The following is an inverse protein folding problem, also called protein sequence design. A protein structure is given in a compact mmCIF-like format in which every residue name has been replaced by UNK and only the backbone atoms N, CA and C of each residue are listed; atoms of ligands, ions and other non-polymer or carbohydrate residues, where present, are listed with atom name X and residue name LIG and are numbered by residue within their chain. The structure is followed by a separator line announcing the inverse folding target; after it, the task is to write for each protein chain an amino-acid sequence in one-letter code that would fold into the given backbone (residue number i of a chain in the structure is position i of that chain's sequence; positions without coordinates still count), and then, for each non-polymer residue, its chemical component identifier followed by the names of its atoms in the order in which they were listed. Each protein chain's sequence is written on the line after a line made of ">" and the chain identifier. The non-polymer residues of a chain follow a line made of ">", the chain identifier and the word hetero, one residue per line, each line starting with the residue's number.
data_IF_308375056530
#
_entry.id   IF_308375056530
#
_cell.length_a   1.000
_cell.length_b   1.000
_cell.length_c   1.000
_cell.angle_alpha   90.00
_cell.angle_beta   90.00
_cell.angle_gamma   90.00
#
_symmetry.space_group_name_H-M   'P 1'
#
loop_
_entity.id
_entity.type
_entity.pdbx_description
1 polymer ?
#
# COMPACT_ATOMS: atom_id res chain seq x y z
N UNK A 1 69.11 -20.98 -35.67
CA UNK A 1 68.11 -21.61 -36.55
C UNK A 1 67.58 -22.97 -35.41
N UNK A 2 65.79 -23.15 -35.20
CA UNK A 2 64.83 -22.92 -35.53
C UNK A 2 63.94 -22.13 -34.67
N UNK A 3 62.87 -21.27 -35.17
CA UNK A 3 61.63 -21.09 -34.44
C UNK A 3 60.59 -21.92 -34.54
N UNK A 4 59.75 -22.41 -33.21
CA UNK A 4 58.50 -22.32 -33.65
C UNK A 4 58.39 -23.14 -32.00
N UNK A 5 56.88 -22.92 -31.40
CA UNK A 5 55.58 -22.40 -31.98
C UNK A 5 55.13 -22.50 -30.74
N UNK A 6 54.21 -21.66 -29.77
CA UNK A 6 52.92 -21.03 -29.32
C UNK A 6 52.56 -22.19 -28.35
N UNK A 7 52.42 -21.82 -27.09
CA UNK A 7 51.96 -22.59 -26.38
C UNK A 7 50.93 -21.57 -25.33
N UNK A 8 49.28 -21.07 -25.84
CA UNK A 8 48.85 -20.38 -25.67
C UNK A 8 48.19 -20.97 -23.90
N UNK A 9 48.74 -20.48 -22.90
CA UNK A 9 48.09 -20.80 -21.81
C UNK A 9 46.98 -20.02 -21.37
N UNK A 10 46.07 -20.35 -22.27
CA UNK A 10 44.32 -20.29 -21.53
C UNK A 10 44.20 -20.50 -19.36
N UNK A 11 44.51 -19.81 -18.85
CA UNK A 11 44.21 -19.86 -17.60
C UNK A 11 42.92 -19.96 -17.66
N UNK A 12 41.82 -20.91 -17.61
CA UNK A 12 40.34 -21.00 -16.98
C UNK A 12 40.21 -20.20 -15.93
N UNK A 13 39.64 -18.71 -15.83
CA UNK A 13 38.85 -18.57 -15.17
C UNK A 13 37.85 -19.50 -14.92
N UNK A 14 37.92 -20.42 -13.67
CA UNK A 14 36.81 -21.15 -13.87
C UNK A 14 35.38 -20.22 -13.18
N UNK A 15 34.95 -19.47 -13.85
CA UNK A 15 33.35 -19.14 -13.08
C UNK A 15 32.92 -20.40 -12.32
N UNK A 16 32.58 -19.61 -11.06
CA UNK A 16 31.81 -20.34 -10.21
C UNK A 16 30.48 -19.86 -10.99
N UNK A 17 30.27 -20.47 -11.84
CA UNK A 17 28.59 -20.42 -12.10
C UNK A 17 27.72 -21.44 -11.47
N UNK A 18 26.79 -21.38 -11.18
CA UNK A 18 25.81 -21.89 -11.16
C UNK A 18 26.14 -23.59 -10.49
N UNK A 19 26.21 -24.35 -9.34
CA UNK A 19 25.79 -25.39 -9.25
C UNK A 19 24.45 -26.07 -10.11
N UNK A 20 24.24 -26.59 -11.61
CA UNK A 20 23.43 -26.86 -11.45
C UNK A 20 23.09 -28.48 -11.13
N UNK A 21 22.43 -28.74 -9.74
CA UNK A 21 22.04 -29.59 -9.47
C UNK A 21 20.61 -30.10 -10.28
N UNK A 22 20.63 -30.90 -11.03
CA UNK A 22 19.04 -31.21 -11.20
C UNK A 22 18.53 -31.73 -10.25
N UNK A 23 17.02 -31.10 -10.18
CA UNK A 23 16.74 -30.61 -8.87
C UNK A 23 14.97 -29.91 -8.81
N UNK A 24 14.31 -30.51 -9.93
CA UNK A 24 12.99 -29.99 -10.04
C UNK A 24 12.76 -28.72 -10.38
N UNK A 25 11.76 -27.93 -11.33
CA UNK A 25 11.07 -26.82 -10.96
C UNK A 25 10.18 -26.47 -9.50
N UNK A 26 10.84 -26.45 -8.44
CA UNK A 26 10.31 -25.78 -7.39
C UNK A 26 9.08 -25.27 -7.19
N UNK A 27 7.46 -25.47 -7.51
CA UNK A 27 6.94 -24.81 -7.17
C UNK A 27 7.18 -23.68 -6.08
N UNK A 28 8.09 -22.33 -6.55
CA UNK A 28 8.18 -21.40 -5.81
C UNK A 28 6.42 -20.84 -5.36
N UNK A 29 6.38 -20.98 -3.74
CA UNK A 29 5.14 -19.74 -3.91
C UNK A 29 5.26 -18.61 -3.65
N UNK A 30 4.93 -17.90 -4.36
CA UNK A 30 5.58 -16.34 -4.90
C UNK A 30 4.75 -15.23 -3.41
N UNK A 31 5.67 -15.09 -2.53
CA UNK A 31 5.62 -14.02 -1.43
C UNK A 31 4.50 -12.96 -1.77
N UNK A 32 3.73 -12.35 -1.22
CA UNK A 32 2.52 -11.92 -0.92
C UNK A 32 2.55 -10.32 -0.04
N UNK A 33 2.62 -9.15 -0.80
CA UNK A 33 2.47 -8.73 0.19
C UNK A 33 0.79 -7.35 0.58
N UNK A 34 0.83 -7.19 1.24
CA UNK A 34 -0.87 -6.93 2.24
C UNK A 34 -0.96 -6.17 3.29
N UNK A 35 -2.05 -5.03 3.23
CA UNK A 35 -1.92 -4.34 4.57
C UNK A 35 -3.06 -5.24 4.97
N UNK A 36 -2.45 -5.68 5.91
CA UNK A 36 -3.13 -6.01 7.59
C UNK A 36 -3.53 -5.23 8.64
N UNK A 37 -4.08 -5.90 9.80
CA UNK A 37 -3.96 -4.95 10.94
C UNK A 37 -3.71 -5.99 11.60
N UNK A 38 -2.98 -5.24 12.71
CA UNK A 38 -2.15 -6.30 13.78
C UNK A 38 -3.29 -6.27 15.01
N UNK A 39 -3.60 -7.85 15.33
CA UNK A 39 -4.62 -8.33 16.01
C UNK A 39 -3.79 -8.39 17.88
N UNK A 40 -2.56 -8.52 17.51
CA UNK A 40 -1.55 -8.70 18.67
C UNK A 40 -0.90 -10.34 18.55
N UNK A 41 -0.06 -9.94 19.41
CA UNK A 41 0.70 -11.47 20.11
C UNK A 41 0.76 -12.05 20.29
N UNK A 42 0.57 -14.08 19.95
CA UNK A 42 -0.59 -14.51 21.10
C UNK A 42 0.98 -15.29 22.10
N UNK A 43 0.35 -15.56 23.12
CA UNK A 43 1.13 -16.46 23.94
C UNK A 43 1.90 -17.64 23.73
N UNK A 44 2.03 -17.69 22.00
CA UNK A 44 3.28 -19.07 21.67
C UNK A 44 4.27 -17.29 21.24
N UNK A 45 4.31 -16.49 21.51
CA UNK A 45 5.14 -15.50 20.79
C UNK A 45 5.14 -15.31 18.99
N UNK A 46 3.79 -15.16 18.78
CA UNK A 46 3.49 -15.51 17.24
C UNK A 46 2.44 -14.26 16.87
N UNK A 47 2.44 -13.30 15.77
CA UNK A 47 1.65 -12.35 15.14
C UNK A 47 0.36 -13.08 14.86
N UNK A 48 -1.01 -12.30 15.36
CA UNK A 48 -2.38 -12.74 14.38
C UNK A 48 -2.12 -10.91 13.71
N UNK A 49 -2.58 -11.13 12.29
CA UNK A 49 -2.71 -10.32 11.44
C UNK A 49 -4.25 -10.90 10.73
N UNK A 50 -5.17 -9.56 10.85
CA UNK A 50 -6.34 -9.61 10.22
C UNK A 50 -6.60 -8.89 8.39
N UNK A 51 -6.45 -10.01 7.49
CA UNK A 51 -6.32 -9.83 6.49
C UNK A 51 -7.85 -9.73 5.83
N UNK A 52 -8.48 -8.08 5.30
CA UNK A 52 -9.92 -8.30 5.06
C UNK A 52 -9.35 -8.10 3.69
N UNK A 53 -9.60 -8.98 2.60
CA UNK A 53 -10.48 -8.78 1.55
C UNK A 53 -11.10 -7.81 0.79
N UNK A 54 -10.82 -6.62 -0.71
CA UNK A 54 -11.21 -5.67 -1.06
C UNK A 54 -12.47 -6.59 -0.91
N UNK A 55 -13.74 -4.72 -1.04
CA UNK A 55 -15.19 -4.81 -0.60
C UNK A 55 -15.33 -5.25 0.27
N UNK A 56 -14.93 -5.94 1.56
CA UNK A 56 -15.27 -6.58 2.68
C UNK A 56 -15.56 -8.16 1.91
N UNK A 57 -14.96 -8.61 0.89
CA UNK A 57 -15.38 -9.83 0.69
C UNK A 57 -14.58 -11.17 1.10
N UNK A 58 -14.04 -10.81 2.34
CA UNK A 58 -14.23 -11.81 3.75
C UNK A 58 -12.76 -11.31 4.33
N UNK A 59 -12.75 -11.87 5.55
CA UNK A 59 -11.80 -11.30 6.64
C UNK A 59 -10.94 -13.09 6.58
N UNK A 60 -9.64 -13.22 6.59
CA UNK A 60 -8.84 -13.83 6.61
C UNK A 60 -7.76 -13.77 7.79
N UNK A 61 -7.87 -14.35 9.03
CA UNK A 61 -7.11 -14.82 10.06
C UNK A 61 -5.68 -15.29 9.85
N UNK A 62 -4.37 -14.45 9.66
CA UNK A 62 -3.45 -15.13 9.20
C UNK A 62 -2.54 -15.33 10.78
N UNK A 63 -1.56 -15.91 10.87
CA UNK A 63 -0.73 -16.43 12.51
C UNK A 63 0.54 -15.96 11.69
N UNK A 64 1.54 -14.95 12.27
CA UNK A 64 2.66 -15.12 11.47
C UNK A 64 3.94 -15.99 12.37
N UNK A 65 4.77 -16.45 11.20
CA UNK A 65 5.98 -17.24 12.11
C UNK A 65 6.91 -16.63 13.15
N UNK A 66 6.19 -15.43 13.48
CA UNK A 66 7.00 -14.65 14.74
C UNK A 66 6.02 -13.55 15.18
N UNK A 67 6.28 -13.06 16.21
CA UNK A 67 6.15 -11.93 16.85
C UNK A 67 6.46 -10.45 16.11
N UNK A 68 5.62 -9.70 16.32
CA UNK A 68 5.82 -8.30 15.55
C UNK A 68 6.78 -7.48 17.25
N UNK A 69 7.47 -6.45 16.58
CA UNK A 69 7.75 -5.44 17.77
C UNK A 69 6.90 -4.30 18.50
N UNK A 70 6.27 -4.51 19.05
CA UNK A 70 5.17 -3.84 19.54
C UNK A 70 5.77 -3.09 20.32
N UNK A 71 6.93 -2.28 20.61
CA UNK A 71 7.69 -0.90 20.63
C UNK A 71 7.40 0.07 19.06
N UNK A 72 7.03 -0.82 17.81
CA UNK A 72 6.57 -0.04 16.85
C UNK A 72 5.24 -0.16 16.37
N UNK A 73 4.36 -1.17 16.40
CA UNK A 73 3.21 -1.50 16.18
C UNK A 73 2.33 -1.76 17.62
N UNK A 74 0.88 -1.01 17.23
CA UNK A 74 -0.11 -1.44 18.27
C UNK A 74 -0.92 -2.35 17.92
N UNK A 75 -1.60 -3.62 18.48
CA UNK A 75 -2.99 -3.95 18.33
C UNK A 75 -4.07 -3.00 17.95
N UNK A 76 -4.45 -3.37 16.22
CA UNK A 76 -5.18 -1.88 15.81
C UNK A 76 -4.24 -1.33 14.65
N UNK A 77 -3.19 -1.38 14.35
CA UNK A 77 -2.58 -0.74 13.80
C UNK A 77 -2.66 -1.46 12.03
N UNK A 78 -2.56 -0.83 11.37
CA UNK A 78 -2.19 -1.24 9.87
C UNK A 78 -0.77 -1.45 9.41
N UNK A 79 -0.48 -2.37 9.13
CA UNK A 79 0.48 -2.54 8.61
C UNK A 79 1.04 -2.93 6.82
N UNK A 80 1.95 -3.03 6.73
CA UNK A 80 2.55 -3.77 5.29
C UNK A 80 3.09 -5.02 5.27
N UNK A 81 2.76 -6.35 5.51
CA UNK A 81 3.20 -7.20 5.81
C UNK A 81 3.64 -8.08 4.36
N UNK A 82 5.02 -8.40 4.37
CA UNK A 82 5.63 -9.11 3.19
C UNK A 82 5.67 -10.78 3.91
N UNK A 83 5.42 -11.58 3.47
CA UNK A 83 5.11 -13.08 3.65
C UNK A 83 4.96 -13.77 2.60
N UNK A 84 5.36 -15.35 2.97
CA UNK A 84 4.95 -16.41 2.39
C UNK A 84 3.97 -17.31 2.40
N UNK A 85 2.60 -17.44 1.88
CA UNK A 85 1.96 -18.29 2.65
C UNK A 85 2.32 -19.47 2.95
N UNK A 86 1.79 -20.42 4.14
CA UNK A 86 2.28 -21.57 4.63
C UNK A 86 1.09 -22.28 5.29
N UNK A 87 -0.20 -22.51 4.83
CA UNK A 87 -1.34 -22.65 5.06
C UNK A 87 -1.40 -23.42 6.46
N UNK A 88 -2.33 -23.12 7.78
CA UNK A 88 -2.92 -22.17 7.34
C UNK A 88 -2.50 -21.14 8.15
N UNK A 89 -0.85 -20.65 8.27
CA UNK A 89 -0.25 -19.63 8.82
C UNK A 89 0.52 -18.91 7.39
N UNK A 90 1.26 -18.42 7.99
CA UNK A 90 2.24 -17.24 7.20
C UNK A 90 3.36 -17.02 7.48
N UNK A 91 4.87 -17.70 6.79
CA UNK A 91 6.08 -17.24 7.17
C UNK A 91 6.54 -15.58 6.93
N UNK A 92 6.59 -14.75 7.80
CA UNK A 92 6.46 -13.54 7.96
C UNK A 92 7.67 -13.09 7.71
N UNK A 93 8.31 -12.29 6.28
CA UNK A 93 9.52 -12.21 6.11
C UNK A 93 9.87 -10.62 6.85
N UNK A 94 8.84 -9.93 6.51
CA UNK A 94 8.93 -8.36 7.00
C UNK A 94 7.72 -7.46 6.74
N UNK A 95 7.97 -6.65 7.57
CA UNK A 95 6.23 -5.42 7.41
C UNK A 95 7.29 -4.26 7.98
N UNK A 96 6.05 -3.15 7.38
CA UNK A 96 6.34 -1.73 8.15
C UNK A 96 5.07 -1.26 8.02
N UNK A 97 5.18 -0.14 8.99
CA UNK A 97 3.54 0.43 9.56
C UNK A 97 3.12 0.91 8.15
N UNK A 98 1.84 1.15 7.62
CA UNK A 98 1.16 1.61 7.00
C UNK A 98 0.84 3.13 7.19
N UNK A 99 0.76 4.17 6.51
CA UNK A 99 0.37 5.37 6.87
C UNK A 99 -0.67 5.27 7.21
N UNK A 100 -1.47 5.53 8.75
CA UNK A 100 -2.97 6.09 8.77
C UNK A 100 -3.32 7.16 8.84
N UNK A 101 -4.29 7.55 8.13
CA UNK A 101 -5.06 8.91 8.31
C UNK A 101 -6.70 9.26 8.74
N UNK A 102 -6.44 9.96 9.47
CA UNK A 102 -8.55 10.16 9.40
C UNK A 102 -9.24 10.74 8.45
N UNK A 103 -10.28 10.64 7.82
CA UNK A 103 -11.43 11.63 6.98
C UNK A 103 -11.11 13.26 7.77
N UNK A 104 -10.91 13.98 6.47
CA UNK A 104 -11.57 15.44 7.25
C UNK A 104 -12.45 15.79 6.32
N UNK A 105 -13.47 16.40 6.94
CA UNK A 105 -14.52 17.27 5.91
C UNK A 105 -13.88 18.77 5.89
N UNK A 106 -14.46 19.34 4.77
CA UNK A 106 -14.16 21.25 4.42
C UNK A 106 -15.40 21.16 3.32
N UNK A 107 -15.81 22.38 3.20
CA UNK A 107 -16.59 23.05 2.53
C UNK A 107 -15.93 22.80 1.08
N UNK A 108 -16.75 22.87 0.01
CA UNK A 108 -16.71 22.87 -0.87
C UNK A 108 -15.62 23.75 -1.80
N UNK A 109 -16.05 25.42 -1.38
CA UNK A 109 -15.38 26.76 -1.57
C UNK A 109 -13.75 26.10 -1.29
N UNK A 110 -13.73 25.30 0.28
CA UNK A 110 -12.22 25.37 0.46
C UNK A 110 -11.61 23.69 -0.43
N UNK A 111 -12.20 23.20 -0.38
CA UNK A 111 -11.40 22.06 -1.92
C UNK A 111 -11.55 22.50 -3.10
N UNK A 112 -12.40 22.92 -3.72
CA UNK A 112 -11.90 23.94 -4.96
C UNK A 112 -10.76 24.83 -4.98
N UNK A 113 -10.45 25.37 -4.12
CA UNK A 113 -9.15 26.21 -4.01
C UNK A 113 -7.65 25.16 -3.71
N UNK A 114 -8.13 24.44 -3.29
CA UNK A 114 -6.98 23.00 -3.13
C UNK A 114 -6.44 22.95 -4.57
N UNK A 115 -4.86 23.82 -4.97
CA UNK A 115 -4.10 23.44 -5.79
C UNK A 115 -3.81 21.73 -5.42
N UNK A 116 -3.79 21.23 -6.12
CA UNK A 116 -3.52 19.51 -6.43
C UNK A 116 -2.29 18.98 -7.11
N UNK A 117 -1.52 18.76 -6.37
CA UNK A 117 0.16 18.01 -7.30
C UNK A 117 -0.84 16.45 -7.69
N UNK A 118 -0.40 16.25 -8.82
CA UNK A 118 -0.42 14.85 -9.14
C UNK A 118 -0.47 13.39 -8.93
N UNK A 119 -1.20 12.63 -8.65
CA UNK A 119 -0.87 11.23 -7.72
C UNK A 119 -1.20 10.48 -8.52
N UNK A 120 0.45 9.50 -8.89
CA UNK A 120 0.57 8.54 -9.57
C UNK A 120 -0.32 7.28 -8.60
N UNK A 121 -1.65 7.05 -9.20
CA UNK A 121 -2.15 5.51 -8.47
C UNK A 121 -2.15 4.38 -9.38
N UNK A 122 -1.97 3.29 -7.98
CA UNK A 122 -1.75 2.03 -8.71
C UNK A 122 -2.81 1.16 -8.37
N UNK A 123 -2.95 1.46 -7.49
CA UNK A 123 -4.62 0.64 -6.56
C UNK A 123 -5.78 1.32 -5.60
N UNK A 124 -6.24 1.46 -5.78
CA UNK A 124 -7.62 1.63 -4.93
C UNK A 124 -8.39 0.92 -4.26
N UNK A 125 -8.96 0.39 -3.05
CA UNK A 125 -9.40 -0.23 -2.19
C UNK A 125 -10.03 -0.20 -1.08
N UNK A 126 -11.79 -0.59 -0.73
CA UNK A 126 -11.68 -0.48 0.63
C UNK A 126 -11.59 -2.02 1.14
N UNK A 127 -10.97 -1.69 2.61
CA UNK A 127 -11.88 -2.86 3.37
C UNK A 127 -12.18 -2.09 4.99
N UNK A 128 -13.21 -2.97 5.58
CA UNK A 128 -13.91 -2.69 6.02
C UNK A 128 -14.01 -0.81 5.84
N UNK A 129 -13.73 -0.22 7.52
CA UNK A 129 -13.92 1.22 7.17
C UNK A 129 -12.55 2.72 6.90
N UNK A 130 -11.92 1.33 6.29
CA UNK A 130 -10.39 1.91 5.44
C UNK A 130 -10.65 2.33 3.80
N UNK A 131 -9.85 3.04 3.54
CA UNK A 131 -9.72 3.50 2.01
C UNK A 131 -8.24 3.12 1.99
N UNK A 132 -8.05 2.21 1.21
CA UNK A 132 -6.17 1.86 0.99
C UNK A 132 -6.10 2.50 -0.81
N UNK A 133 -4.95 2.95 -0.53
CA UNK A 133 -4.29 3.16 -1.95
C UNK A 133 -2.97 3.05 -1.40
N UNK A 134 -2.72 2.33 -2.90
CA UNK A 134 -1.06 2.62 -2.88
C UNK A 134 -0.76 3.21 -4.23
N UNK A 135 0.14 4.28 -4.33
CA UNK A 135 0.42 5.18 -5.08
C UNK A 135 2.34 5.15 -5.26
N UNK A 136 2.40 6.36 -6.51
CA UNK A 136 3.70 6.86 -6.20
C UNK A 136 3.82 8.31 -6.48
N UNK A 137 4.49 8.82 -5.35
CA UNK A 137 4.46 10.31 -4.94
C UNK A 137 5.75 10.71 -5.36
N UNK A 138 5.75 12.24 -5.59
CA UNK A 138 7.12 12.85 -5.71
C UNK A 138 7.57 12.90 -4.17
N UNK A 139 9.28 12.22 -4.21
CA UNK A 139 9.59 12.54 -3.23
C UNK A 139 10.34 13.65 -2.58
N UNK A 140 9.85 14.27 -1.41
CA UNK A 140 10.12 15.60 -0.75
C UNK A 140 10.24 15.16 0.71
N UNK A 141 11.68 15.90 1.32
CA UNK A 141 12.01 16.07 2.43
C UNK A 141 11.20 16.63 3.93
N UNK A 142 10.22 17.77 2.75
CA UNK A 142 9.64 18.60 3.56
C UNK A 142 7.95 17.98 3.70
N UNK A 143 7.46 18.62 5.10
CA UNK A 143 5.69 18.03 5.23
C UNK A 143 4.76 18.48 3.92
N UNK A 144 4.19 17.90 3.20
CA UNK A 144 3.51 17.75 2.18
C UNK A 144 1.63 17.96 3.05
N UNK A 145 0.97 18.73 2.04
CA UNK A 145 -0.43 17.79 2.65
C UNK A 145 -1.06 16.39 2.26
N UNK A 146 -1.32 15.66 2.94
CA UNK A 146 -1.43 14.02 1.94
C UNK A 146 -2.63 13.90 3.06
N UNK A 147 -3.95 13.95 2.49
CA UNK A 147 -5.52 13.66 2.81
C UNK A 147 -6.28 13.32 2.45
N UNK A 148 -7.37 12.82 2.80
CA UNK A 148 -8.58 12.23 2.35
C UNK A 148 -10.21 13.29 2.92
N UNK A 149 -10.45 13.92 2.05
CA UNK A 149 -11.54 15.22 2.30
C UNK A 149 -12.36 15.42 2.07
N UNK A 150 -14.00 15.07 2.81
CA UNK A 150 -15.48 14.61 2.30
C UNK A 150 -15.81 16.44 2.34
N UNK A 151 -16.84 16.42 1.14
CA UNK A 151 -17.14 17.79 1.17
C UNK A 151 -18.67 17.66 2.34
N UNK A 152 -18.54 18.60 2.83
CA UNK A 152 -19.61 18.70 4.10
C UNK A 152 -20.97 18.80 3.72
N UNK A 153 -21.34 19.51 2.20
CA UNK A 153 -22.47 19.23 1.84
C UNK A 153 -23.15 18.12 1.32
N UNK A 154 -22.17 16.95 1.81
CA UNK A 154 -22.52 15.67 0.89
C UNK A 154 -22.59 14.61 1.99
N UNK A 155 -21.89 15.21 3.26
CA UNK A 155 -21.97 13.92 4.93
C UNK A 155 -22.94 13.41 4.91
N UNK A 156 -24.02 14.04 5.13
CA UNK A 156 -24.91 13.91 5.35
C UNK A 156 -26.05 12.78 4.50
N UNK A 157 -25.60 12.85 3.01
CA UNK A 157 -26.80 11.98 2.07
C UNK A 157 -26.23 11.02 1.73
N UNK A 158 -27.10 9.94 0.71
CA UNK A 158 -26.90 8.68 0.01
C UNK A 158 -25.66 8.44 -0.48
N UNK A 159 -25.02 10.17 -0.92
CA UNK A 159 -23.80 9.75 -1.94
C UNK A 159 -22.99 10.87 -1.63
N UNK A 160 -22.28 10.26 -0.42
CA UNK A 160 -20.98 11.34 -0.03
C UNK A 160 -19.40 11.57 -0.81
N UNK A 161 -19.11 12.79 -0.89
CA UNK A 161 -18.07 13.30 -1.95
C UNK A 161 -16.98 13.72 -1.12
N UNK A 162 -15.72 12.69 -1.75
CA UNK A 162 -14.47 12.90 -1.07
C UNK A 162 -13.43 13.15 -2.30
N UNK A 163 -12.18 14.04 -1.74
CA UNK A 163 -10.74 14.14 -3.15
C UNK A 163 -9.95 13.44 -1.77
N UNK A 164 -9.24 12.83 -2.90
CA UNK A 164 -7.37 12.83 -2.26
C UNK A 164 -6.46 14.22 -2.00
N UNK A 165 -6.31 14.78 -1.07
CA UNK A 165 -5.76 16.00 -1.36
C UNK A 165 -4.08 15.84 -1.06
N UNK A 166 -4.02 16.42 -2.39
CA UNK A 166 -1.93 15.78 -2.57
C UNK A 166 -1.29 17.75 -2.71
N UNK A 167 -1.00 18.19 -1.79
CA UNK A 167 -0.16 19.66 -1.93
C UNK A 167 1.22 19.42 -1.53
N UNK A 168 2.50 19.64 -3.15
CA UNK A 168 3.88 19.61 -2.35
C UNK A 168 4.02 20.83 -1.43
N UNK A 169 4.82 21.14 -0.93
CA UNK A 169 5.63 22.76 -0.11
C UNK A 169 5.80 23.54 -1.50
N UNK A 170 5.62 24.56 -0.75
CA UNK A 170 5.98 25.85 -2.05
C UNK A 170 6.84 25.60 -2.68
N UNK A 171 7.38 26.08 -3.59
CA UNK A 171 8.42 25.98 -4.78
C UNK A 171 8.75 24.92 -5.18
N UNK A 172 8.26 23.21 -4.70
CA UNK A 172 8.96 22.04 -5.00
C UNK A 172 7.92 21.73 -6.70
N UNK A 173 8.47 21.46 -7.13
CA UNK A 173 8.50 21.01 -8.84
C UNK A 173 8.49 19.53 -8.97
N UNK A 174 7.29 19.12 -9.19
CA UNK A 174 7.16 17.41 -9.06
C UNK A 174 7.59 16.67 -10.19
N UNK A 175 7.60 17.32 -11.08
CA UNK A 175 8.56 16.82 -12.24
C UNK A 175 10.10 16.19 -11.99
N UNK A 176 10.59 17.46 -11.45
CA UNK A 176 12.01 17.29 -10.68
C UNK A 176 12.12 16.26 -9.53
N UNK A 177 11.07 16.02 -9.03
CA UNK A 177 11.31 14.90 -7.83
C UNK A 177 10.99 13.60 -8.50
N UNK A 178 12.31 12.30 -8.09
CA UNK A 178 12.26 11.32 -8.07
C UNK A 178 10.94 10.15 -7.19
N UNK A 179 10.02 10.00 -7.71
CA UNK A 179 8.99 9.04 -6.61
C UNK A 179 9.33 7.87 -5.92
N UNK A 180 8.50 7.73 -4.96
CA UNK A 180 8.65 6.76 -4.20
C UNK A 180 7.01 5.89 -4.05
N UNK A 181 7.12 4.47 -3.82
CA UNK A 181 6.01 3.93 -3.34
C UNK A 181 5.26 4.29 -2.00
N UNK A 182 4.42 4.93 -2.27
CA UNK A 182 3.50 4.92 -0.83
C UNK A 182 2.50 4.22 -0.87
N UNK A 183 2.08 3.12 0.44
CA UNK A 183 0.88 2.52 0.73
C UNK A 183 0.06 3.57 2.13
N UNK A 184 -1.07 4.01 1.65
CA UNK A 184 -1.56 4.94 2.77
C UNK A 184 -3.44 4.28 2.74
N UNK A 185 -3.75 4.44 4.34
CA UNK A 185 -5.33 3.60 4.53
C UNK A 185 -5.95 4.63 5.32
N UNK A 186 -6.68 5.39 4.84
CA UNK A 186 -7.61 6.47 5.12
C UNK A 186 -8.71 6.18 6.30
N UNK A 187 -8.83 6.33 7.61
CA UNK A 187 -10.24 5.76 8.30
C UNK A 187 -11.01 6.96 7.64
N UNK A 188 -12.21 5.88 7.06
CA UNK A 188 -13.43 6.72 6.76
C UNK A 188 -14.80 6.41 7.98
N UNK A 189 -14.37 5.56 8.88
CA UNK A 189 -15.32 5.01 9.80
C UNK A 189 -16.47 6.11 10.42
N UNK A 190 -16.37 7.06 10.42
CA UNK A 190 -16.91 8.54 11.04
C UNK A 190 -18.09 9.04 10.00
N UNK A 191 -17.72 8.19 8.55
CA UNK A 191 -18.47 8.77 7.48
C UNK A 191 -19.77 7.48 7.19
N UNK A 192 -18.51 6.16 7.05
CA UNK A 192 -18.96 5.08 6.53
C UNK A 192 -19.78 4.27 7.76
N UNK A 193 -19.47 4.26 9.20
CA UNK A 193 -20.84 3.84 9.72
C UNK A 193 -22.08 4.74 10.01
N UNK A 194 -22.50 5.99 8.83
CA UNK A 194 -23.55 6.09 9.54
C UNK A 194 -24.83 5.84 8.46
N UNK A 195 -26.05 5.70 8.84
CA UNK A 195 -27.03 4.31 8.44
C UNK A 195 -27.54 5.59 6.99
N UNK A 196 -27.33 6.58 6.67
CA UNK A 196 -27.70 7.34 5.51
C UNK A 196 -26.69 7.64 4.93
N UNK A 197 -25.72 7.14 4.64
CA UNK A 197 -24.76 7.13 3.79
C UNK A 197 -24.50 5.74 2.49
N UNK A 198 -25.02 5.66 1.67
CA UNK A 198 -24.71 4.16 1.11
C UNK A 198 -23.51 4.10 -0.45
N UNK A 199 -23.32 5.49 -0.55
CA UNK A 199 -22.01 5.31 -1.52
C UNK A 199 -21.06 6.27 -1.36
N UNK A 200 -19.89 6.15 -1.57
CA UNK A 200 -18.66 7.24 -1.47
C UNK A 200 -17.48 7.20 -2.29
N UNK A 201 -17.80 8.66 -3.17
CA UNK A 201 -17.00 8.97 -4.81
C UNK A 201 -15.71 9.15 -4.11
N UNK A 202 -14.64 9.40 -4.68
CA UNK A 202 -13.33 9.20 -3.92
C UNK A 202 -12.68 10.13 -5.38
N UNK A 203 -12.60 11.49 -5.65
CA UNK A 203 -11.84 11.84 -6.57
C UNK A 203 -10.59 12.27 -6.41
N UNK A 204 -9.92 12.04 -7.49
CA UNK A 204 -8.00 12.49 -7.42
C UNK A 204 -7.56 12.69 -8.23
N UNK A 205 -6.66 13.80 -8.69
CA UNK A 205 -5.59 13.96 -10.12
C UNK A 205 -4.80 12.55 -10.37
N UNK A 206 -5.45 11.99 -10.62
CA UNK A 206 -4.52 10.20 -11.47
C UNK A 206 -3.84 10.89 -12.71
N UNK A 207 -2.44 10.89 -12.19
CA UNK A 207 -1.79 10.75 -13.28
C UNK A 207 -1.09 9.97 -14.58
N UNK A 208 -1.20 8.75 -13.34
CA UNK A 208 -1.14 7.27 -14.73
C UNK A 208 -2.54 7.09 -15.57
N UNK A 209 -3.84 7.09 -14.95
CA UNK A 209 -4.76 6.87 -15.76
C UNK A 209 -5.79 8.21 -15.74
N UNK A 210 -5.04 9.36 -16.73
CA UNK A 210 -6.06 10.49 -16.50
C UNK A 210 -7.39 10.58 -16.59
N UNK A 211 -7.71 9.35 -17.61
CA UNK A 211 -9.65 9.75 -17.47
C UNK A 211 -10.50 9.09 -16.47
N UNK A 212 -9.35 8.01 -15.12
CA UNK A 212 -9.77 7.26 -14.20
C UNK A 212 -9.55 8.53 -13.01
N UNK A 213 -11.19 9.52 -12.67
CA UNK A 213 -10.50 10.70 -11.85
C UNK A 213 -11.26 10.32 -10.77
N UNK A 214 -12.03 9.30 -10.68
CA UNK A 214 -13.36 9.14 -9.45
C UNK A 214 -13.06 7.39 -8.71
N UNK A 215 -13.21 7.20 -7.76
CA UNK A 215 -13.43 5.70 -7.63
C UNK A 215 -14.57 5.63 -6.69
N UNK A 216 -15.58 4.79 -6.84
CA UNK A 216 -16.57 4.98 -6.64
C UNK A 216 -16.36 3.30 -5.25
N UNK A 217 -17.25 3.64 -3.84
CA UNK A 217 -17.47 2.46 -3.28
C UNK A 217 -18.82 2.59 -3.04
N UNK A 218 -19.39 1.86 -2.62
CA UNK A 218 -20.79 1.47 -2.16
C UNK A 218 -20.59 0.02 -1.00
N UNK A 219 -21.86 0.23 -0.10
CA UNK A 219 -22.17 -0.71 1.07
C UNK A 219 -22.60 -1.84 0.61
N UNK A 220 -22.42 -2.62 0.91
CA UNK A 220 -23.13 -4.32 0.54
C UNK A 220 -24.84 -4.17 0.99
N UNK A 221 -25.56 -3.85 0.44
CA UNK A 221 -26.73 -4.69 0.77
C UNK A 221 -26.94 -5.56 1.93
#
# INVERSE_FOLDING_TARGET
>A
MRLTALISLLLLFAATACDSSDGTDATLTPPRLDIVTFEGNTDDGRARLALVGPDDNGTTLLTASRALDTAAVDPGDRILAYYTPEEPDIRLADYAPVNTLKLRVASREVLDTLSNAPVYVIAVWRTGTWINLRSRLPYTPEIRTWALVVDEQTVEGPVARARIVHRLPDGVDPERCYEFNNYTSFDISALWKRTGVEELRIGVDNSNLTSETEFIFRKQQ
#
